data_IF_430634210701
#
_entry.id   IF_430634210701
#
_cell.length_a   1.000
_cell.length_b   1.000
_cell.length_c   1.000
_cell.angle_alpha   90.00
_cell.angle_beta   90.00
_cell.angle_gamma   90.00
#
_symmetry.space_group_name_H-M   'P 1'
#
loop_
_entity.id
_entity.type
_entity.pdbx_description
1 polymer ?
#
# COMPACT_ATOMS: atom_id res chain seq x y z
N UNK A 1 -16.24 -33.01 10.49
CA UNK A 1 -17.22 -32.42 11.86
C UNK A 1 -15.91 -31.08 12.35
N UNK A 2 -14.47 -31.24 10.96
CA UNK A 2 -13.53 -30.27 11.85
C UNK A 2 -13.76 -29.13 10.91
N UNK A 3 -14.51 -28.68 9.95
CA UNK A 3 -14.22 -27.78 9.01
C UNK A 3 -15.76 -26.67 9.75
N UNK A 4 -16.50 -26.80 10.37
CA UNK A 4 -17.43 -26.18 11.18
C UNK A 4 -16.74 -25.01 12.02
N UNK A 5 -15.82 -25.93 12.86
CA UNK A 5 -15.17 -25.11 14.18
C UNK A 5 -13.66 -24.02 13.71
N UNK A 6 -13.05 -24.53 12.22
CA UNK A 6 -12.67 -23.60 11.72
C UNK A 6 -13.33 -22.74 11.14
N UNK A 7 -13.93 -22.62 10.53
CA UNK A 7 -15.12 -21.29 10.36
C UNK A 7 -15.51 -20.41 11.26
N UNK A 8 -15.65 -21.36 12.74
CA UNK A 8 -16.27 -20.11 13.47
C UNK A 8 -15.10 -19.32 14.18
N UNK A 9 -13.71 -20.11 14.22
CA UNK A 9 -12.50 -19.27 14.62
C UNK A 9 -12.10 -17.97 13.53
N UNK A 10 -13.10 -18.21 12.67
CA UNK A 10 -12.88 -17.56 11.29
C UNK A 10 -14.19 -16.29 11.71
N UNK A 11 -15.03 -16.26 12.31
CA UNK A 11 -16.19 -15.62 12.75
C UNK A 11 -16.05 -14.69 13.95
N UNK A 12 -15.50 -15.56 15.14
CA UNK A 12 -15.16 -15.28 16.54
C UNK A 12 -14.29 -14.50 16.82
N UNK A 13 -14.11 -13.17 16.21
CA UNK A 13 -13.13 -12.58 16.92
C UNK A 13 -13.13 -11.15 16.48
N UNK A 14 -14.48 -10.62 15.47
CA UNK A 14 -14.83 -9.16 15.41
C UNK A 14 -14.78 -8.06 16.61
N UNK A 15 -15.34 -8.64 17.71
CA UNK A 15 -15.08 -7.45 18.84
C UNK A 15 -13.90 -7.18 19.58
N UNK A 16 -12.99 -7.52 19.01
CA UNK A 16 -11.98 -6.82 18.90
C UNK A 16 -10.69 -5.97 18.21
N UNK A 17 -11.59 -5.09 17.59
CA UNK A 17 -12.15 -4.14 16.28
C UNK A 17 -10.52 -3.18 16.47
N UNK A 18 -9.43 -3.39 16.81
CA UNK A 18 -8.82 -2.39 17.41
C UNK A 18 -7.75 -2.83 17.12
N UNK A 19 -7.16 -3.97 16.32
CA UNK A 19 -5.77 -4.78 16.05
C UNK A 19 -5.92 -5.82 14.94
N UNK A 20 -7.18 -5.85 14.07
CA UNK A 20 -6.67 -6.67 12.68
C UNK A 20 -5.51 -6.06 11.95
N UNK A 21 -4.46 -6.25 12.05
CA UNK A 21 -3.22 -5.83 11.20
C UNK A 21 -3.37 -6.55 9.93
N UNK A 22 -4.47 -6.26 8.89
CA UNK A 22 -4.55 -6.67 7.38
C UNK A 22 -3.14 -6.72 6.59
N UNK A 23 -2.63 -7.73 6.92
CA UNK A 23 -1.79 -8.44 5.88
C UNK A 23 -2.19 -8.21 4.59
N UNK A 24 -1.50 -7.74 3.82
CA UNK A 24 -1.49 -7.25 2.45
C UNK A 24 -0.96 -7.82 1.14
N UNK A 25 -1.17 -8.25 0.08
CA UNK A 25 -0.24 -8.57 -1.08
C UNK A 25 0.40 -7.10 -1.45
N UNK A 26 1.57 -6.80 -1.27
CA UNK A 26 1.92 -5.70 -1.57
C UNK A 26 3.06 -5.73 -2.74
N UNK A 27 3.27 -6.82 -3.22
CA UNK A 27 4.37 -7.16 -4.00
C UNK A 27 3.84 -6.16 -5.96
N UNK A 28 2.73 -5.74 -5.97
CA UNK A 28 2.60 -4.18 -6.88
C UNK A 28 2.88 -3.33 -6.61
N UNK A 29 3.04 -3.06 -5.06
CA UNK A 29 3.15 -1.42 -4.80
C UNK A 29 5.17 -1.35 -4.85
N UNK A 30 5.71 -2.66 -4.22
CA UNK A 30 6.80 -2.53 -4.77
C UNK A 30 7.55 -2.17 -5.87
N UNK A 31 7.32 -2.89 -6.65
CA UNK A 31 7.50 -3.55 -8.27
C UNK A 31 6.82 -2.02 -8.98
N UNK A 32 6.06 -1.19 -8.45
CA UNK A 32 5.39 0.01 -9.11
C UNK A 32 6.84 0.77 -8.74
N UNK A 33 6.98 0.80 -7.04
CA UNK A 33 8.31 1.80 -6.85
C UNK A 33 9.03 1.81 -6.85
N UNK A 34 9.86 0.67 -7.41
CA UNK A 34 11.32 0.15 -7.74
C UNK A 34 11.27 0.81 -8.95
N UNK A 35 10.38 0.30 -9.93
CA UNK A 35 10.27 1.18 -11.38
C UNK A 35 10.26 2.48 -11.49
N UNK A 36 9.47 3.49 -10.85
CA UNK A 36 9.89 5.05 -10.66
C UNK A 36 11.02 5.54 -10.22
N UNK A 37 11.43 4.87 -8.95
CA UNK A 37 12.83 4.84 -8.44
C UNK A 37 13.96 5.04 -9.08
N UNK A 38 14.02 3.34 -10.45
CA UNK A 38 15.07 3.14 -11.14
C UNK A 38 14.82 4.37 -12.36
N UNK A 39 13.71 4.32 -12.74
CA UNK A 39 13.78 5.50 -13.70
C UNK A 39 13.92 6.89 -13.52
N UNK A 40 13.39 7.51 -11.83
CA UNK A 40 14.19 8.78 -11.67
C UNK A 40 15.47 8.85 -11.34
N UNK A 41 16.36 7.59 -10.64
CA UNK A 41 17.63 7.90 -10.69
C UNK A 41 18.56 7.42 -12.00
N UNK A 42 17.55 6.85 -13.17
CA UNK A 42 18.43 6.94 -14.62
C UNK A 42 18.47 8.48 -15.37
N UNK A 43 17.28 9.18 -14.76
CA UNK A 43 16.99 10.72 -15.28
C UNK A 43 17.92 11.36 -14.29
N UNK A 44 18.37 11.54 -13.16
CA UNK A 44 18.43 12.60 -12.36
C UNK A 44 20.20 12.17 -11.85
N UNK A 45 20.44 10.66 -12.39
CA UNK A 45 21.23 10.31 -10.63
C UNK A 45 21.34 10.29 -9.58
N UNK A 46 19.65 11.09 -8.93
CA UNK A 46 19.80 10.92 -7.77
C UNK A 46 19.10 9.57 -7.06
N UNK A 47 19.25 9.38 -6.02
CA UNK A 47 18.31 8.37 -6.13
C UNK A 47 17.19 8.54 -4.08
N UNK A 48 16.02 8.16 -4.68
CA UNK A 48 15.17 8.27 -3.61
C UNK A 48 14.30 7.08 -3.36
N UNK A 49 13.85 6.93 -2.19
CA UNK A 49 13.31 5.91 -1.96
C UNK A 49 11.31 6.28 -1.49
N UNK A 50 10.20 6.06 -1.59
CA UNK A 50 9.16 6.10 -1.98
C UNK A 50 8.72 5.30 -0.88
N UNK A 51 7.39 5.73 -0.21
CA UNK A 51 6.44 5.22 0.47
C UNK A 51 5.93 4.24 0.29
N UNK A 52 6.47 2.99 0.06
CA UNK A 52 5.21 1.94 0.31
C UNK A 52 3.98 1.93 0.92
N UNK A 53 4.22 2.20 2.18
CA UNK A 53 3.05 2.36 3.04
C UNK A 53 1.95 3.15 2.61
N UNK A 54 1.86 4.67 1.81
CA UNK A 54 1.19 5.33 1.61
C UNK A 54 0.80 4.98 0.21
N UNK A 55 1.23 3.88 -0.21
CA UNK A 55 0.92 3.35 -1.77
C UNK A 55 -0.48 2.47 -1.16
N UNK A 56 -0.39 1.27 -0.10
CA UNK A 56 -1.01 0.65 0.83
C UNK A 56 -2.05 1.47 1.20
N UNK A 57 -2.04 2.35 1.86
CA UNK A 57 -3.34 2.91 2.54
C UNK A 57 -4.03 3.59 2.04
N UNK A 58 -3.82 4.49 0.74
CA UNK A 58 -4.34 5.38 0.01
C UNK A 58 -4.99 5.07 -1.63
N UNK A 59 -4.40 3.96 -2.03
CA UNK A 59 -5.16 3.71 -3.39
C UNK A 59 -5.58 2.45 -3.48
N UNK A 60 -5.25 1.26 -2.36
CA UNK A 60 -5.95 0.36 -2.23
C UNK A 60 -7.36 0.11 -2.50
N UNK A 61 -8.17 -0.12 -3.14
CA UNK A 61 -10.09 -0.14 -3.59
C UNK A 61 -10.46 -0.89 -2.51
N UNK A 62 -11.00 -0.29 -1.42
CA UNK A 62 -12.16 -1.00 -0.01
C UNK A 62 -12.43 -2.35 -0.67
N UNK A 63 -12.82 -2.17 -1.58
CA UNK A 63 -14.21 -3.10 -2.22
C UNK A 63 -14.30 -4.04 -2.88
N UNK A 64 -13.02 -4.40 -3.85
CA UNK A 64 -12.82 -5.34 -5.16
C UNK A 64 -11.82 -5.82 -4.90
N UNK A 65 -10.86 -6.08 -4.72
CA UNK A 65 -9.77 -7.11 -4.65
C UNK A 65 -9.29 -7.46 -3.55
N UNK A 66 -9.98 -8.87 -3.75
CA UNK A 66 -9.56 -10.05 -2.90
C UNK A 66 -8.07 -9.83 -2.32
N UNK A 67 -7.48 -10.35 -1.39
CA UNK A 67 -6.08 -10.33 -1.20
C UNK A 67 -5.23 -11.20 -2.21
N UNK A 68 -4.49 -10.94 -3.14
CA UNK A 68 -3.66 -11.22 -3.91
C UNK A 68 -3.86 -11.18 -5.23
N UNK A 69 -4.85 -10.71 -5.47
CA UNK A 69 -4.99 -10.30 -7.16
C UNK A 69 -4.51 -9.66 -7.50
N UNK A 70 -3.61 -8.90 -6.99
CA UNK A 70 -2.41 -7.55 -7.66
C UNK A 70 -3.19 -6.50 -8.10
N UNK A 71 -2.42 -5.09 -8.24
CA UNK A 71 -3.36 -3.76 -8.55
C UNK A 71 -3.00 -3.01 -9.75
N UNK A 72 -4.03 -2.82 -10.12
CA UNK A 72 -3.13 -2.01 -11.92
C UNK A 72 -2.18 -0.80 -11.36
N UNK A 73 -0.86 -1.70 -12.07
CA UNK A 73 -0.08 -0.21 -12.39
C UNK A 73 0.43 0.65 -12.62
N UNK A 74 -1.27 0.69 -13.51
CA UNK A 74 -1.40 2.22 -14.16
C UNK A 74 -1.90 3.33 -13.31
N UNK A 75 -3.20 2.21 -12.65
CA UNK A 75 -3.84 3.48 -11.51
C UNK A 75 -2.76 3.85 -10.57
N UNK A 76 -1.79 2.88 -10.27
CA UNK A 76 -0.70 3.99 -9.03
C UNK A 76 0.03 5.03 -9.62
N UNK A 77 0.52 4.60 -10.88
CA UNK A 77 1.34 5.88 -11.75
C UNK A 77 0.29 6.98 -12.19
N UNK A 78 -0.78 6.87 -12.48
CA UNK A 78 -1.87 7.94 -12.41
C UNK A 78 -2.06 8.65 -10.89
N UNK A 79 -2.03 7.78 -9.98
CA UNK A 79 -2.08 8.85 -8.82
C UNK A 79 -0.89 9.05 -8.69
N UNK A 80 0.01 8.84 -8.24
CA UNK A 80 1.41 9.61 -8.75
C UNK A 80 1.75 10.76 -9.23
N UNK A 81 0.56 11.10 -10.37
CA UNK A 81 0.85 12.03 -11.33
C UNK A 81 -0.26 13.02 -10.79
N UNK A 82 -1.08 13.07 -9.52
CA UNK A 82 -2.41 14.16 -9.22
C UNK A 82 -2.44 14.08 -8.03
N UNK A 83 -1.65 13.47 -7.03
CA UNK A 83 -1.25 13.18 -5.09
C UNK A 83 -0.17 13.09 -4.86
N UNK A 84 0.61 13.00 -6.03
CA UNK A 84 2.27 13.05 -5.62
C UNK A 84 2.71 11.78 -4.65
N UNK A 85 3.71 11.42 -3.67
CA UNK A 85 4.34 10.31 -3.23
C UNK A 85 4.86 11.23 -2.23
N UNK A 86 4.82 10.55 -0.67
CA UNK A 86 6.22 10.31 -0.08
C UNK A 86 7.12 9.74 0.19
N UNK A 87 8.45 9.75 0.67
CA UNK A 87 9.31 9.17 1.02
C UNK A 87 9.30 8.44 1.99
N UNK A 88 10.14 7.22 1.65
CA UNK A 88 9.55 5.83 2.91
C UNK A 88 10.06 6.70 4.20
N UNK A 89 11.44 7.45 4.22
CA UNK A 89 11.69 8.43 5.92
C UNK A 89 10.65 9.07 6.38
N UNK A 90 9.68 9.36 5.29
CA UNK A 90 8.56 10.17 6.20
C UNK A 90 7.34 9.08 6.62
N UNK A 91 7.50 8.07 6.02
CA UNK A 91 5.90 7.45 6.09
C UNK A 91 6.74 5.95 6.16
N UNK A 92 7.21 5.27 6.80
CA UNK A 92 7.71 3.76 6.51
C UNK A 92 7.06 2.62 6.24
N UNK A 93 7.39 1.57 5.54
CA UNK A 93 6.44 -0.05 5.72
C UNK A 93 6.34 -0.34 7.21
N UNK A 94 5.00 -0.88 7.31
CA UNK A 94 4.55 -1.43 8.31
C UNK A 94 3.95 -2.80 8.19
N UNK A 95 3.93 -3.25 6.88
CA UNK A 95 3.76 -4.59 6.52
C UNK A 95 1.85 -4.80 6.02
N UNK A 96 1.34 -3.50 6.71
CA UNK A 96 0.25 -3.93 6.54
C UNK A 96 -1.03 -2.20 6.57
N UNK A 97 -2.27 -2.79 5.80
CA UNK A 97 -3.17 -1.24 5.63
C UNK A 97 -3.56 -0.48 6.98
N UNK A 98 -2.81 0.34 7.18
CA UNK A 98 -3.59 1.48 8.04
C UNK A 98 -4.97 2.08 7.09
N UNK A 99 -5.95 2.08 8.79
CA UNK A 99 -7.01 2.83 8.29
C UNK A 99 -7.29 4.42 9.18
N UNK A 100 -6.20 5.09 7.84
CA UNK A 100 -5.50 6.53 8.12
C UNK A 100 -6.34 7.46 7.13
N UNK A 101 -6.94 8.56 7.48
CA UNK A 101 -7.45 9.10 7.12
C UNK A 101 -6.60 10.99 6.52
N UNK A 102 -5.72 11.07 7.28
CA UNK A 102 -4.75 12.17 7.39
C UNK A 102 -3.32 11.99 6.29
N UNK A 103 -3.42 12.93 5.14
CA UNK A 103 -2.42 12.92 4.08
C UNK A 103 -1.82 14.12 3.58
N UNK A 104 -1.58 14.79 4.88
CA UNK A 104 -0.80 15.83 5.45
C UNK A 104 0.41 15.90 5.15
N UNK A 105 1.56 14.70 4.88
CA UNK A 105 2.49 14.49 4.48
C UNK A 105 3.12 15.41 3.61
N UNK A 106 4.42 15.43 3.42
CA UNK A 106 5.17 16.46 2.10
C UNK A 106 5.19 15.49 0.58
N UNK A 107 4.66 15.73 -0.58
CA UNK A 107 4.67 14.93 -1.45
C UNK A 107 5.77 15.00 -2.44
N UNK A 108 5.78 14.65 -3.42
CA UNK A 108 6.96 14.70 -4.19
C UNK A 108 6.08 14.15 -5.52
N UNK A 109 6.45 14.41 -6.60
CA UNK A 109 5.77 14.73 -7.86
C UNK A 109 6.86 14.15 -8.70
N UNK A 110 6.81 12.87 -9.57
CA UNK A 110 7.28 13.14 -10.53
C UNK A 110 6.62 12.99 -11.84
N UNK A 111 7.71 13.63 -12.71
CA UNK A 111 7.31 13.29 -14.33
C UNK A 111 8.48 12.51 -15.34
#
# INVERSE_FOLDING_TARGET
MADREVDEMRRGNSENLGLVKQMVSTCWAFATLDAIELRHKMKTGEEIRFSVQQMIDFVWPEEKFKIGQGFKLVETLEYNKSEGITTEKIYPYLGCRQNITDRTMPQVFIS
#
